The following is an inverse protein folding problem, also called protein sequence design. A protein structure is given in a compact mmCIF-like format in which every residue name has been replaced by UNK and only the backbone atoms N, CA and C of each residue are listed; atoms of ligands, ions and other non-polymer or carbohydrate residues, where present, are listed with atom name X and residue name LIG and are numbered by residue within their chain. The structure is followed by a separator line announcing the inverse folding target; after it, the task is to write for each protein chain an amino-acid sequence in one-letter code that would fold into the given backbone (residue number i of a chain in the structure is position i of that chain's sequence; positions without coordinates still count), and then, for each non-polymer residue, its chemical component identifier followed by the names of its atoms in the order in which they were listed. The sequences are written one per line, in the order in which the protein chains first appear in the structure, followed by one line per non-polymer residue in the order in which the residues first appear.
data_IF_166294859918
#
_entry.id   IF_166294859918
#
_cell.length_a   1.000
_cell.length_b   1.000
_cell.length_c   1.000
_cell.angle_alpha   90.00
_cell.angle_beta   90.00
_cell.angle_gamma   90.00
#
_symmetry.space_group_name_H-M   'P 1'
#
loop_
_entity.id
_entity.type
_entity.pdbx_description
1 polymer ?
#
# COMPACT_ATOMS: atom_id res chain seq x y z
N UNK A 1 1.43 6.20 -3.50
CA UNK A 1 2.00 6.84 -2.05
C UNK A 1 2.60 5.83 -1.09
N UNK A 2 3.76 6.03 -1.25
CA UNK A 2 4.33 4.61 -0.20
C UNK A 2 4.73 5.28 1.17
N UNK A 3 4.42 4.85 2.51
CA UNK A 3 4.92 5.31 3.47
C UNK A 3 4.56 4.03 4.66
N UNK A 4 6.12 4.14 5.28
CA UNK A 4 6.43 2.97 5.71
C UNK A 4 7.63 3.65 7.58
N UNK A 5 7.22 2.74 8.56
CA UNK A 5 8.12 3.42 9.57
C UNK A 5 9.63 3.25 9.48
N UNK A 6 10.49 3.99 9.80
CA UNK A 6 12.56 3.72 9.82
C UNK A 6 12.06 2.35 10.95
N UNK A 7 11.81 2.00 12.46
CA UNK A 7 12.10 1.38 13.35
C UNK A 7 11.72 -0.23 12.78
N UNK A 8 10.26 -0.36 11.80
CA UNK A 8 9.27 -1.19 11.57
C UNK A 8 10.18 -1.98 10.25
N UNK A 9 10.61 -0.98 9.74
CA UNK A 9 10.83 -1.32 8.52
C UNK A 9 12.41 -2.09 8.16
N UNK A 10 12.86 -2.38 7.41
CA UNK A 10 14.26 -3.32 6.93
C UNK A 10 15.03 -2.07 7.07
N UNK A 11 16.46 -2.42 6.82
CA UNK A 11 17.73 -1.25 7.13
C UNK A 11 16.98 -0.41 6.01
N UNK A 12 17.77 1.41 6.43
CA UNK A 12 18.09 1.91 5.23
C UNK A 12 18.37 1.71 3.51
N UNK A 13 19.62 1.25 3.47
CA UNK A 13 19.66 0.32 2.50
C UNK A 13 18.68 -0.47 1.53
N UNK A 14 17.96 -1.14 2.30
CA UNK A 14 17.04 -2.39 1.57
C UNK A 14 16.31 -1.15 1.05
N UNK A 15 15.14 -0.21 2.20
CA UNK A 15 14.75 0.92 1.56
C UNK A 15 14.63 1.54 0.38
N UNK A 16 15.62 2.26 0.45
CA UNK A 16 16.51 2.97 -0.66
C UNK A 16 16.67 1.91 -2.13
N UNK A 17 17.10 0.72 -1.85
CA UNK A 17 16.84 -0.22 -3.15
C UNK A 17 15.64 -0.81 -3.60
N UNK A 18 14.94 -0.89 -2.50
CA UNK A 18 13.49 -1.10 -3.17
C UNK A 18 12.25 0.02 -3.92
N UNK A 19 12.73 1.39 -3.15
CA UNK A 19 12.20 2.35 -3.50
C UNK A 19 12.90 2.91 -5.14
N UNK A 20 14.02 2.57 -5.51
CA UNK A 20 14.72 2.57 -6.39
C UNK A 20 14.41 1.43 -7.59
N UNK A 21 14.37 0.26 -6.71
CA UNK A 21 13.65 -0.74 -7.87
C UNK A 21 11.94 -0.85 -8.93
N UNK A 22 11.96 -0.09 -7.77
CA UNK A 22 9.82 -0.12 -7.76
C UNK A 22 9.02 1.04 -8.52
N UNK A 23 10.44 1.50 -9.02
CA UNK A 23 10.46 3.11 -9.21
C UNK A 23 9.54 4.19 -8.55
N UNK A 24 9.44 3.91 -7.17
CA UNK A 24 8.31 4.49 -6.08
C UNK A 24 8.86 6.15 -6.26
N UNK A 25 7.91 6.82 -6.77
CA UNK A 25 8.65 8.50 -7.06
C UNK A 25 7.80 9.40 -5.29
N UNK A 26 6.52 8.50 -4.74
CA UNK A 26 6.20 8.96 -3.44
C UNK A 26 6.24 8.47 -2.46
N UNK A 27 7.82 8.35 -2.11
CA UNK A 27 7.80 6.91 -0.83
C UNK A 27 8.47 7.91 0.37
N UNK A 28 7.60 7.71 1.48
CA UNK A 28 8.65 8.14 2.67
C UNK A 28 8.55 6.87 3.57
N UNK A 29 10.03 7.19 4.85
CA UNK A 29 10.01 6.43 5.40
C UNK A 29 10.33 7.66 7.05
N UNK A 30 9.70 7.04 7.22
CA UNK A 30 8.88 8.40 8.34
C UNK A 30 9.04 7.66 9.87
N UNK A 31 9.49 8.72 11.26
CA UNK A 31 9.69 7.55 12.61
C UNK A 31 8.34 7.10 12.80
N UNK A 32 8.18 6.44 13.84
CA UNK A 32 7.57 5.43 14.35
C UNK A 32 5.79 6.00 14.90
N UNK A 33 6.22 6.67 15.66
CA UNK A 33 5.35 8.03 16.31
C UNK A 33 4.83 8.77 15.16
N UNK A 34 5.06 9.19 14.23
CA UNK A 34 4.57 9.62 13.18
C UNK A 34 3.71 8.73 12.28
N UNK A 35 4.19 7.82 11.84
CA UNK A 35 3.53 6.68 11.08
C UNK A 35 2.12 6.14 12.02
N UNK A 36 2.70 5.75 13.45
CA UNK A 36 1.21 5.14 13.76
C UNK A 36 0.03 6.23 13.85
N UNK A 37 0.80 7.66 13.90
CA UNK A 37 -0.81 8.46 14.41
C UNK A 37 -1.11 8.45 13.02
N UNK A 38 -0.44 8.76 11.24
CA UNK A 38 -1.33 8.45 10.31
C UNK A 38 -1.94 7.59 9.97
N UNK A 39 -1.46 6.24 10.65
CA UNK A 39 -2.54 4.55 10.66
C UNK A 39 -3.63 4.74 11.38
N UNK A 40 -3.50 5.30 12.52
CA UNK A 40 -4.63 5.60 13.58
C UNK A 40 -5.47 6.40 12.92
N UNK A 41 -5.31 7.74 12.28
CA UNK A 41 -6.11 8.91 11.84
C UNK A 41 -7.19 8.07 10.38
N UNK A 42 -6.17 7.26 9.57
CA UNK A 42 -6.40 7.40 8.55
C UNK A 42 -7.26 5.60 8.57
N UNK A 43 -7.03 5.16 9.81
CA UNK A 43 -7.77 3.84 9.69
C UNK A 43 -7.02 2.88 9.65
N UNK A 44 -5.40 2.72 8.89
CA UNK A 44 -5.59 2.04 8.45
C UNK A 44 -4.76 0.40 9.50
N UNK A 45 -5.80 -0.11 9.89
CA UNK A 45 -5.71 -1.55 10.45
C UNK A 45 -5.19 -2.54 9.74
N UNK A 46 -4.52 -2.76 8.33
CA UNK A 46 -4.20 -3.47 7.45
C UNK A 46 -5.13 -3.77 6.59
N UNK A 47 -6.13 -3.29 6.75
CA UNK A 47 -7.26 -3.50 5.51
C UNK A 47 -6.90 -2.05 4.74
N UNK A 48 -7.04 -2.75 3.35
CA UNK A 48 -6.51 -1.10 2.06
C UNK A 48 -7.79 -0.17 1.89
N UNK A 49 -7.22 0.73 2.58
CA UNK A 49 -8.93 1.40 2.36
C UNK A 49 -8.25 2.67 1.01
N UNK A 50 -9.58 2.55 0.61
CA UNK A 50 -9.42 3.39 -0.51
C UNK A 50 -10.32 5.07 -0.30
N UNK A 51 -9.55 6.22 -0.65
CA UNK A 51 -10.51 7.42 -0.53
C UNK A 51 -9.52 8.23 -1.65
N UNK A 52 -10.68 9.17 -2.06
CA UNK A 52 -10.22 10.21 -2.93
C UNK A 52 -10.31 11.32 -2.87
N UNK A 53 -8.79 12.25 -2.34
CA UNK A 53 -9.18 13.25 -2.04
C UNK A 53 -8.97 14.43 -3.30
N UNK A 54 -9.67 15.28 -2.91
CA UNK A 54 -9.68 16.85 -3.92
C UNK A 54 -8.34 17.11 -4.01
N UNK A 55 -8.78 18.36 -4.81
CA UNK A 55 -7.41 19.93 -4.98
C UNK A 55 -7.29 20.38 -3.79
N UNK A 56 -8.12 20.28 -2.33
CA UNK A 56 -7.72 20.90 -1.31
C UNK A 56 -7.42 20.28 0.07
N UNK A 57 -6.96 18.76 -0.26
CA UNK A 57 -6.68 17.77 0.37
C UNK A 57 -7.40 17.66 1.53
N UNK A 58 -8.62 17.33 0.96
CA UNK A 58 -9.89 16.97 1.88
C UNK A 58 -10.61 15.85 1.06
N UNK A 59 -10.86 14.76 1.85
CA UNK A 59 -11.70 13.23 1.43
C UNK A 59 -12.99 13.54 0.60
N UNK A 60 -12.61 13.18 -0.45
CA UNK A 60 -14.25 13.90 -1.31
C UNK A 60 -14.89 12.54 -1.46
N UNK A 61 -14.65 11.67 -0.76
CA UNK A 61 -15.24 9.97 -1.37
C UNK A 61 -14.57 9.00 -0.88
N UNK A 62 -14.79 8.48 0.17
CA UNK A 62 -14.44 7.05 0.73
C UNK A 62 -15.35 5.80 0.00
N UNK A 63 -14.73 4.59 0.82
CA UNK A 63 -15.86 3.49 0.40
C UNK A 63 -15.90 3.06 -1.40
N UNK A 64 -14.64 3.05 -2.13
CA UNK A 64 -14.34 2.12 -3.09
C UNK A 64 -14.45 0.48 -3.06
N UNK A 65 -15.36 -0.20 -3.28
CA UNK A 65 -15.62 -1.23 -2.79
C UNK A 65 -14.52 -1.90 -4.22
N UNK A 66 -13.06 -1.71 -3.80
CA UNK A 66 -12.26 -2.25 -4.15
C UNK A 66 -12.37 -4.14 -3.99
N UNK A 67 -12.79 -4.71 -4.67
CA UNK A 67 -12.88 -6.45 -4.82
C UNK A 67 -11.03 -6.77 -4.89
N UNK A 68 -10.88 -7.24 -3.32
CA UNK A 68 -9.58 -7.64 -3.03
C UNK A 68 -8.92 -7.81 -4.53
N UNK A 69 -7.88 -7.29 -4.62
CA UNK A 69 -7.11 -7.99 -5.40
C UNK A 69 -6.91 -8.88 -4.75
N UNK A 70 -7.17 -10.25 -6.21
CA UNK A 70 -7.30 -11.77 -5.47
C UNK A 70 -6.29 -12.19 -5.58
N UNK A 71 -5.41 -12.54 -4.22
CA UNK A 71 -4.37 -13.12 -3.97
C UNK A 71 -4.47 -14.48 -4.92
N UNK A 72 -2.54 -15.11 -5.09
CA UNK A 72 -2.27 -15.55 -6.44
C UNK A 72 -3.29 -16.92 -6.31
N UNK A 73 -4.41 -17.71 -5.17
CA UNK A 73 -4.73 -18.60 -5.70
C UNK A 73 -6.14 -18.73 -6.83
N UNK A 74 -6.88 -17.73 -7.17
CA UNK A 74 -7.62 -17.27 -8.46
C UNK A 74 -6.77 -17.26 -9.60
N UNK A 75 -5.54 -17.07 -9.74
CA UNK A 75 -4.77 -16.66 -10.84
C UNK A 75 -4.55 -18.16 -11.25
N UNK A 76 -3.54 -18.94 -10.20
CA UNK A 76 -3.60 -20.49 -10.59
C UNK A 76 -4.44 -21.07 -11.19
N UNK A 77 -5.36 -20.68 -10.35
CA UNK A 77 -7.40 -21.56 -10.85
C UNK A 77 -7.36 -21.24 -12.18
N UNK A 78 -7.09 -19.96 -12.29
CA UNK A 78 -7.76 -19.95 -13.70
C UNK A 78 -6.85 -20.13 -15.05
N UNK A 79 -5.71 -19.97 -14.58
CA UNK A 79 -4.37 -20.75 -15.27
C UNK A 79 -4.49 -22.43 -15.87
N UNK A 80 -5.06 -22.53 -14.62
CA UNK A 80 -5.36 -24.41 -14.66
C UNK A 80 -5.93 -24.63 -15.26
N UNK A 81 -7.37 -23.78 -15.43
CA UNK A 81 -8.99 -24.15 -15.78
C UNK A 81 -8.37 -23.95 -17.33
N UNK A 82 -7.64 -23.16 -18.13
CA UNK A 82 -7.24 -22.79 -19.50
C UNK A 82 -6.64 -23.53 -20.33
N UNK A 83 -5.48 -24.42 -19.77
CA UNK A 83 -3.89 -25.36 -19.63
C UNK A 83 -3.55 -24.17 -20.46
N UNK A 84 -2.86 -22.57 -19.90
CA UNK A 84 -1.80 -22.75 -20.39
C UNK A 84 -0.57 -22.62 -19.01
N UNK A 85 0.33 -23.90 -19.51
CA UNK A 85 1.33 -24.15 -18.81
C UNK A 85 2.99 -22.87 -18.38
#
# INVERSE_FOLDING_TARGET
MFITSAELSPSEEVYRRYVAEQHLKNAYRLALKLYDNICKVLMFNGVPHYVRIDKSGKISSADFSVYRIMTGPVVESVLKMNKID
#
